data_IF_629294009906
#
_entry.id   IF_629294009906
#
_cell.length_a   1.000
_cell.length_b   1.000
_cell.length_c   1.000
_cell.angle_alpha   90.00
_cell.angle_beta   90.00
_cell.angle_gamma   90.00
#
_symmetry.space_group_name_H-M   'P 1'
#
loop_
_entity.id
_entity.type
_entity.pdbx_description
1 polymer ?
#
# COMPACT_ATOMS: atom_id res chain seq x y z
N UNK A 1 6.69 6.25 -11.30
CA UNK A 1 5.24 5.58 -11.31
C UNK A 1 5.26 4.68 -9.84
N UNK A 2 5.70 3.19 -9.73
CA UNK A 2 5.03 2.25 -8.55
C UNK A 2 6.80 2.55 -7.73
N UNK A 3 7.77 2.96 -8.12
CA UNK A 3 9.09 3.35 -7.09
C UNK A 3 8.66 4.31 -6.27
N UNK A 4 7.89 5.13 -6.69
CA UNK A 4 7.39 6.44 -5.50
C UNK A 4 6.65 5.46 -4.43
N UNK A 5 6.52 4.44 -4.65
CA UNK A 5 5.97 4.01 -3.19
C UNK A 5 6.64 3.20 -2.57
N UNK A 6 8.00 3.09 -2.56
CA UNK A 6 9.19 2.78 -1.86
C UNK A 6 8.84 3.69 -0.36
N UNK A 7 8.98 2.62 0.50
CA UNK A 7 8.87 3.25 2.15
C UNK A 7 7.71 4.19 2.32
N UNK A 8 6.59 3.91 1.81
CA UNK A 8 5.53 4.47 1.92
C UNK A 8 4.69 2.86 2.02
N UNK A 9 3.68 3.55 2.83
CA UNK A 9 2.30 2.46 3.13
C UNK A 9 1.77 2.62 2.34
N UNK A 10 1.09 1.37 1.85
CA UNK A 10 0.41 0.99 0.83
C UNK A 10 -0.63 -0.39 0.97
N UNK A 11 -1.77 -0.25 0.55
CA UNK A 11 -2.35 -1.19 0.20
C UNK A 11 -2.30 -1.81 -1.62
N UNK A 12 -2.29 -3.21 -1.36
CA UNK A 12 -2.11 -3.44 -2.42
C UNK A 12 -3.10 -5.19 -2.50
N UNK A 13 -3.64 -4.50 -3.78
CA UNK A 13 -4.96 -5.40 -4.39
C UNK A 13 -4.38 -6.63 -5.44
N UNK A 14 -5.02 -7.63 -5.03
CA UNK A 14 -4.55 -8.61 -5.84
C UNK A 14 -5.02 -8.85 -7.11
N UNK A 15 -4.99 -10.03 -8.21
CA UNK A 15 -5.88 -10.27 -9.19
C UNK A 15 -6.84 -10.88 -8.84
N UNK A 16 -7.01 -12.05 -7.94
CA UNK A 16 -7.66 -12.92 -7.09
C UNK A 16 -8.75 -12.30 -6.40
N UNK A 17 -8.70 -11.12 -6.20
CA UNK A 17 -9.54 -10.14 -5.48
C UNK A 17 -9.29 -10.24 -3.61
N UNK A 18 -8.22 -10.93 -3.66
CA UNK A 18 -7.33 -11.10 -2.08
C UNK A 18 -6.62 -9.01 -2.06
N UNK A 19 -6.92 -8.60 -1.02
CA UNK A 19 -5.67 -7.18 -0.69
C UNK A 19 -4.90 -7.80 0.97
N UNK A 20 -3.84 -7.12 0.86
CA UNK A 20 -2.98 -6.70 2.26
C UNK A 20 -2.83 -4.96 2.06
N UNK A 21 -3.18 -4.79 3.39
CA UNK A 21 -3.03 -3.29 3.69
C UNK A 21 -2.23 -3.36 5.32
N UNK A 22 -1.84 -1.94 5.18
CA UNK A 22 -0.68 -1.82 6.48
C UNK A 22 0.43 -2.09 6.73
N UNK A 23 1.06 -2.22 5.78
CA UNK A 23 2.07 -2.84 5.50
C UNK A 23 3.35 -1.44 4.09
N UNK A 24 4.62 -1.77 4.55
CA UNK A 24 5.26 -0.67 3.87
C UNK A 24 5.84 -1.26 2.76
N UNK A 25 6.04 -0.65 1.42
CA UNK A 25 6.71 -1.60 0.40
C UNK A 25 7.90 -1.02 0.24
N UNK A 26 9.10 -1.69 0.94
CA UNK A 26 10.95 -1.67 0.81
C UNK A 26 11.29 -1.50 -0.49
N UNK A 27 11.04 -2.69 -1.31
CA UNK A 27 11.61 -2.75 -2.25
C UNK A 27 11.13 -3.29 -3.51
N UNK A 28 11.21 -2.97 -5.08
CA UNK A 28 10.62 -3.39 -6.08
C UNK A 28 12.12 -3.24 -7.09
N UNK A 29 11.36 -4.68 -7.92
CA UNK A 29 11.88 -5.12 -9.09
C UNK A 29 11.16 -5.31 -10.18
N UNK A 30 11.85 -6.05 -11.55
CA UNK A 30 10.72 -5.87 -12.70
C UNK A 30 9.68 -7.12 -12.40
N UNK A 31 10.13 -7.80 -11.30
CA UNK A 31 9.15 -9.06 -11.25
C UNK A 31 8.65 -9.37 -9.68
N UNK A 32 8.95 -8.43 -8.61
CA UNK A 32 8.21 -8.66 -7.62
C UNK A 32 8.57 -7.08 -6.94
N UNK A 33 7.87 -7.16 -5.64
CA UNK A 33 8.05 -6.04 -4.48
C UNK A 33 8.13 -6.97 -3.50
N UNK A 34 8.82 -5.87 -2.69
CA UNK A 34 9.08 -6.58 -0.95
C UNK A 34 8.35 -5.58 -0.39
N UNK A 35 7.22 -6.17 0.60
CA UNK A 35 6.24 -5.86 1.06
C UNK A 35 6.28 -6.21 2.78
N UNK A 36 6.81 -5.26 3.72
CA UNK A 36 6.75 -5.53 5.03
C UNK A 36 5.60 -4.80 5.35
N UNK A 37 4.92 -6.13 6.39
CA UNK A 37 3.82 -6.25 7.11
C UNK A 37 4.89 -6.19 8.79
N UNK A 38 3.69 -5.24 9.58
CA UNK A 38 4.19 -5.72 11.20
C UNK A 38 4.63 -6.94 11.47
N UNK A 39 4.16 -7.50 11.30
CA UNK A 39 4.55 -9.49 11.40
C UNK A 39 5.19 -10.37 10.52
N UNK A 40 5.85 -9.59 9.44
CA UNK A 40 6.70 -10.57 8.02
C UNK A 40 6.78 -9.32 6.97
N UNK A 41 7.85 -10.20 6.27
CA UNK A 41 8.30 -9.89 5.48
C UNK A 41 7.73 -10.21 4.08
N UNK A 42 6.97 -10.09 3.74
CA UNK A 42 6.56 -10.72 2.45
C UNK A 42 7.30 -10.47 0.82
N UNK A 43 7.51 -11.55 -0.20
CA UNK A 43 7.52 -11.19 -1.62
C UNK A 43 7.04 -11.90 -2.24
N UNK A 44 6.11 -10.36 -3.01
CA UNK A 44 4.63 -10.54 -4.27
C UNK A 44 5.06 -10.05 -5.13
N UNK A 45 4.99 -11.45 -6.23
CA UNK A 45 4.99 -11.23 -7.67
C UNK A 45 4.61 -9.94 -8.81
N UNK A 46 4.80 -9.17 -9.25
CA UNK A 46 3.93 -8.19 -9.83
C UNK A 46 2.63 -8.79 -10.55
N UNK A 47 2.92 -9.62 -11.44
CA UNK A 47 2.08 -10.56 -12.32
C UNK A 47 0.62 -10.71 -11.00
N UNK A 48 0.84 -10.59 -9.85
CA UNK A 48 -0.34 -11.49 -9.00
C UNK A 48 -0.43 -9.43 -8.57
N UNK A 49 -0.34 -8.55 -9.19
CA UNK A 49 -0.96 -7.41 -8.11
C UNK A 49 -1.83 -7.03 -9.19
N UNK A 50 -2.95 -6.35 -8.82
CA UNK A 50 -4.50 -5.70 -9.82
C UNK A 50 -4.21 -4.75 -9.62
N UNK A 51 -4.06 -3.90 -8.41
CA UNK A 51 -3.92 -1.95 -8.46
C UNK A 51 -2.83 -2.16 -6.90
N UNK A 52 -1.63 -0.86 -7.19
CA UNK A 52 -1.24 -0.78 -5.33
C UNK A 52 -1.88 0.78 -5.69
N UNK A 53 -2.26 1.17 -4.07
CA UNK A 53 -3.04 2.35 -3.81
C UNK A 53 -1.58 2.96 -2.18
N UNK A 54 -1.89 4.35 -2.42
CA UNK A 54 -1.34 4.72 -1.17
C UNK A 54 -2.08 5.02 0.14
N UNK A 55 -1.59 4.51 1.35
CA UNK A 55 -2.24 4.68 2.68
C UNK A 55 -1.74 6.19 2.86
N UNK A 56 -2.73 6.92 2.05
CA UNK A 56 -2.29 8.59 2.44
C UNK A 56 -3.01 8.58 3.95
N UNK A 57 -2.00 8.52 5.42
CA UNK A 57 -2.52 8.57 6.91
C UNK A 57 -3.69 9.90 6.35
N UNK A 58 -4.65 10.29 5.89
CA UNK A 58 -5.40 10.98 6.63
C UNK A 58 -5.74 11.26 7.31
N UNK A 59 -4.72 11.92 8.71
CA UNK A 59 -5.63 12.72 9.30
C UNK A 59 -6.36 13.97 8.88
N UNK A 60 -7.54 13.84 8.43
CA UNK A 60 -8.32 14.19 8.35
C UNK A 60 -9.39 14.17 8.98
N UNK A 61 -8.87 15.28 10.17
CA UNK A 61 -9.44 16.08 10.64
C UNK A 61 -10.16 17.22 10.04
N UNK A 62 -10.91 17.26 9.46
CA UNK A 62 -11.73 17.87 8.97
C UNK A 62 -12.87 17.95 9.75
N UNK A 63 -12.55 18.66 10.81
CA UNK A 63 -13.87 19.26 11.74
C UNK A 63 -14.78 19.84 11.04
N UNK A 64 -15.50 19.57 10.05
CA UNK A 64 -16.31 20.77 9.89
C UNK A 64 -17.65 20.86 10.96
N UNK A 65 -17.23 21.39 12.05
CA UNK A 65 -18.08 22.01 13.00
C UNK A 65 -19.02 23.14 11.78
N UNK A 66 -19.53 23.00 11.21
CA UNK A 66 -20.23 23.72 10.76
C UNK A 66 -20.97 24.93 12.10
N UNK A 67 -20.03 26.40 11.68
CA UNK A 67 -21.03 27.63 12.33
C UNK A 67 -22.51 27.65 12.14
N UNK A 68 -22.60 27.21 13.85
CA UNK A 68 -24.14 27.78 13.38
C UNK A 68 -24.63 29.24 14.17
#
# INVERSE_FOLDING_TARGET
MLKEFINKQVTILFIDGGSVSGGTLIEMDEKFVKYQSPQSLNIIPITSIKSVTLQSGENHNATVRGFR
#
